data_IF_122103079724
#
_entry.id   IF_122103079724
#
_cell.length_a   1.000
_cell.length_b   1.000
_cell.length_c   1.000
_cell.angle_alpha   90.00
_cell.angle_beta   90.00
_cell.angle_gamma   90.00
#
_symmetry.space_group_name_H-M   'P 1'
#
loop_
_entity.id
_entity.type
_entity.pdbx_description
1 polymer ?
#
# COMPACT_ATOMS: atom_id res chain seq x y z
N UNK A 1 -1.31 6.57 -18.85
CA UNK A 1 -1.61 5.83 -17.45
C UNK A 1 -2.19 4.77 -17.70
N UNK A 2 -3.52 4.21 -17.41
CA UNK A 2 -4.19 3.08 -17.51
C UNK A 2 -3.18 2.07 -18.94
N UNK A 3 -2.73 2.66 -19.74
CA UNK A 3 -1.93 1.45 -20.66
C UNK A 3 -0.43 0.94 -20.12
N UNK A 4 0.01 2.42 -19.69
CA UNK A 4 1.30 2.17 -18.56
C UNK A 4 1.55 1.19 -17.56
N UNK A 5 0.12 1.53 -16.79
CA UNK A 5 0.09 0.59 -15.86
C UNK A 5 -0.12 -0.89 -15.79
N UNK A 6 -0.99 -1.37 -17.10
CA UNK A 6 -1.04 -2.29 -17.67
C UNK A 6 0.16 -2.88 -17.95
N UNK A 7 0.82 -2.47 -19.09
CA UNK A 7 1.78 -2.34 -19.60
C UNK A 7 3.31 -2.98 -18.66
N UNK A 8 3.55 -2.18 -17.17
CA UNK A 8 3.95 -2.72 -16.08
C UNK A 8 4.15 -3.78 -15.62
N UNK A 9 2.49 -4.20 -15.17
CA UNK A 9 2.08 -5.54 -14.87
C UNK A 9 2.54 -6.83 -15.69
N UNK A 10 2.21 -6.11 -16.69
CA UNK A 10 2.64 -7.30 -17.55
C UNK A 10 4.13 -8.08 -17.82
N UNK A 11 4.98 -7.01 -18.04
CA UNK A 11 6.28 -6.86 -18.24
C UNK A 11 6.89 -7.33 -16.76
N UNK A 12 6.02 -7.14 -15.33
CA UNK A 12 6.81 -8.07 -14.43
C UNK A 12 6.43 -9.01 -14.13
N UNK A 13 5.34 -9.88 -14.78
CA UNK A 13 4.70 -11.11 -14.53
C UNK A 13 4.89 -12.14 -15.39
N UNK A 14 5.66 -13.33 -14.87
CA UNK A 14 5.66 -14.63 -15.58
C UNK A 14 5.13 -15.50 -15.83
N UNK A 15 3.96 -15.07 -15.20
CA UNK A 15 2.86 -16.21 -14.95
C UNK A 15 1.52 -15.54 -15.26
N UNK A 16 0.22 -16.17 -15.80
CA UNK A 16 -1.01 -15.89 -16.17
C UNK A 16 -1.18 -14.87 -15.11
N UNK A 17 -1.36 -13.66 -15.65
CA UNK A 17 -2.32 -12.67 -14.71
C UNK A 17 -3.92 -13.41 -14.11
N UNK A 18 -3.69 -12.41 -12.79
CA UNK A 18 -5.55 -12.71 -12.13
C UNK A 18 -6.28 -11.18 -12.78
N UNK A 19 -7.53 -11.35 -12.11
CA UNK A 19 -8.30 -10.00 -12.83
C UNK A 19 -7.80 -9.11 -11.37
N UNK A 20 -7.96 -9.81 -10.17
CA UNK A 20 -7.47 -9.29 -9.01
C UNK A 20 -6.05 -8.19 -9.00
N UNK A 21 -5.39 -8.36 -9.35
CA UNK A 21 -3.87 -8.28 -9.99
C UNK A 21 -4.08 -7.45 -11.27
N UNK A 22 -4.83 -7.24 -12.19
CA UNK A 22 -5.03 -6.11 -12.82
C UNK A 22 -5.60 -5.20 -11.97
N UNK A 23 -7.07 -5.40 -11.70
CA UNK A 23 -7.54 -4.41 -10.38
C UNK A 23 -6.83 -4.13 -10.07
N UNK A 24 -6.15 -4.06 -9.11
CA UNK A 24 -4.74 -3.40 -8.23
C UNK A 24 -4.26 -3.00 -8.62
N UNK A 25 -3.55 -3.02 -10.64
CA UNK A 25 -2.56 -2.08 -10.73
C UNK A 25 -3.40 -1.01 -11.37
N UNK A 26 -4.10 -0.90 -11.50
CA UNK A 26 -5.04 0.27 -12.24
C UNK A 26 -6.00 1.01 -10.88
N UNK A 27 -5.66 0.73 -10.15
CA UNK A 27 -6.06 1.41 -8.44
C UNK A 27 -5.52 2.58 -8.30
N UNK A 28 -4.56 3.17 -8.56
CA UNK A 28 -4.12 4.75 -8.84
C UNK A 28 -4.08 5.24 -10.16
N UNK A 29 -5.01 5.14 -10.87
CA UNK A 29 -5.83 5.69 -11.97
C UNK A 29 -6.81 6.19 -12.32
N UNK A 30 -7.10 7.27 -12.31
CA UNK A 30 -8.52 8.07 -12.12
C UNK A 30 -9.16 8.72 -13.64
N UNK A 31 -10.42 7.86 -13.99
CA UNK A 31 -10.53 8.03 -15.30
C UNK A 31 -12.72 8.59 -14.95
N UNK A 32 -12.69 9.88 -15.49
CA UNK A 32 -13.74 10.70 -15.22
C UNK A 32 -15.08 10.20 -15.88
N UNK A 33 -14.57 9.59 -17.58
CA UNK A 33 -15.64 9.39 -18.36
C UNK A 33 -15.82 8.08 -18.45
N UNK A 34 -15.20 6.98 -18.25
CA UNK A 34 -15.55 5.39 -18.79
C UNK A 34 -16.06 4.70 -17.70
N UNK A 35 -16.22 5.56 -16.79
CA UNK A 35 -17.14 4.28 -15.49
C UNK A 35 -16.02 3.33 -15.40
N UNK A 36 -14.97 3.10 -16.02
CA UNK A 36 -14.05 2.06 -15.68
C UNK A 36 -13.94 0.56 -16.81
N UNK A 37 -15.75 0.63 -16.34
CA UNK A 37 -15.87 -0.96 -17.51
C UNK A 37 -15.46 -1.34 -18.43
N UNK A 38 -15.42 -0.49 -19.40
CA UNK A 38 -14.73 -0.24 -20.76
C UNK A 38 -12.77 -0.95 -21.04
N UNK A 39 -12.54 -0.45 -19.68
CA UNK A 39 -11.20 -0.63 -19.51
C UNK A 39 -10.80 -1.48 -18.74
N UNK A 40 -11.77 -2.27 -17.50
CA UNK A 40 -11.25 -3.25 -17.46
C UNK A 40 -11.81 -4.21 -18.16
N UNK A 41 -12.70 -4.41 -19.03
CA UNK A 41 -13.05 -5.35 -20.30
C UNK A 41 -12.15 -5.56 -21.12
N UNK A 42 -11.59 -4.47 -21.94
CA UNK A 42 -10.26 -4.36 -22.32
C UNK A 42 -8.88 -5.50 -21.66
N UNK A 43 -8.61 -4.87 -20.80
CA UNK A 43 -7.45 -5.38 -20.06
C UNK A 43 -7.71 -6.96 -19.30
N UNK A 44 -8.73 -7.26 -19.10
CA UNK A 44 -9.21 -9.10 -18.95
C UNK A 44 -9.11 -10.24 -19.81
N UNK A 45 -8.96 -9.67 -21.45
CA UNK A 45 -8.16 -10.77 -22.02
C UNK A 45 -6.41 -11.37 -21.37
N UNK A 46 -6.15 -10.68 -20.31
CA UNK A 46 -5.07 -11.20 -20.30
C UNK A 46 -5.10 -11.84 -19.09
N UNK A 47 -6.13 -11.82 -18.35
CA UNK A 47 -6.37 -12.86 -17.35
C UNK A 47 -6.24 -14.31 -17.65
N UNK A 48 -6.80 -14.63 -18.92
CA UNK A 48 -7.01 -16.41 -19.32
C UNK A 48 -7.85 -17.09 -18.67
N UNK A 49 -8.92 -15.69 -17.64
CA UNK A 49 -9.87 -16.73 -17.38
C UNK A 49 -11.13 -16.49 -18.70
N UNK A 50 -12.20 -17.98 -18.43
CA UNK A 50 -13.00 -18.50 -19.33
C UNK A 50 -14.50 -17.16 -19.66
N UNK A 51 -13.98 -16.76 -20.91
CA UNK A 51 -14.59 -15.53 -21.17
C UNK A 51 -15.96 -15.49 -21.39
N UNK A 52 -16.41 -17.40 -21.10
CA UNK A 52 -18.04 -17.63 -21.88
C UNK A 52 -19.39 -16.88 -21.44
N UNK A 53 -19.07 -16.07 -20.02
CA UNK A 53 -20.10 -14.78 -19.58
C UNK A 53 -20.55 -13.76 -20.58
N UNK A 54 -19.29 -13.59 -21.28
CA UNK A 54 -19.29 -12.23 -21.84
C UNK A 54 -19.13 -12.23 -23.14
N UNK A 55 -18.43 -13.65 -24.10
CA UNK A 55 -18.90 -13.83 -24.96
C UNK A 55 -20.33 -14.59 -25.29
N UNK A 56 -21.05 -13.65 -26.14
CA UNK A 56 -22.59 -14.13 -26.67
C UNK A 56 -22.81 -15.71 -26.88
N UNK A 57 -22.31 -16.62 -26.32
CA UNK A 57 -23.55 -18.17 -26.33
C UNK A 57 -25.16 -17.05 -26.53
N UNK A 58 -24.96 -17.09 -28.09
CA UNK A 58 -26.91 -17.01 -27.90
C UNK A 58 -27.00 -18.12 -27.94
N UNK A 59 -27.94 -18.17 -26.52
CA UNK A 59 -28.46 -18.96 -26.26
C UNK A 59 -29.58 -18.55 -26.38
N UNK A 60 -30.57 -18.56 -27.31
CA UNK A 60 -31.85 -18.14 -27.70
C UNK A 60 -32.69 -19.17 -26.32
N UNK A 61 -32.70 -18.53 -25.40
CA UNK A 61 -33.84 -18.78 -24.59
C UNK A 61 -35.07 -17.28 -25.16
N UNK A 62 -35.97 -17.96 -25.72
CA UNK A 62 -37.13 -17.01 -26.43
C UNK A 62 -38.00 -17.01 -24.61
N UNK A 63 -38.09 -15.25 -24.72
CA UNK A 63 -39.33 -14.94 -23.50
C UNK A 63 -38.66 -14.56 -22.19
N UNK A 64 -37.89 -13.27 -21.88
CA UNK A 64 -38.00 -12.60 -20.72
C UNK A 64 -37.27 -10.98 -21.32
N UNK A 65 -37.69 -9.88 -20.97
CA UNK A 65 -37.82 -8.56 -21.22
C UNK A 65 -36.02 -8.52 -20.76
N UNK A 66 -35.82 -7.76 -22.09
CA UNK A 66 -34.05 -7.14 -22.06
C UNK A 66 -34.13 -6.26 -21.09
N UNK A 67 -33.05 -6.08 -20.10
CA UNK A 67 -32.98 -5.10 -19.36
C UNK A 67 -31.70 -4.17 -19.56
N UNK A 68 -31.77 -3.06 -19.65
CA UNK A 68 -30.99 -1.88 -20.63
C UNK A 68 -29.60 -1.60 -19.63
N UNK A 69 -28.19 -2.37 -20.11
CA UNK A 69 -26.71 -2.58 -19.12
C UNK A 69 -26.59 -1.16 -18.68
N UNK A 70 -26.91 -0.21 -18.95
CA UNK A 70 -26.18 1.42 -18.75
C UNK A 70 -27.68 1.83 -17.76
N UNK A 71 -29.01 1.41 -17.33
CA UNK A 71 -29.99 1.87 -16.70
C UNK A 71 -30.73 0.67 -15.72
N UNK A 72 -30.15 -0.58 -16.02
CA UNK A 72 -30.54 -1.49 -15.03
C UNK A 72 -32.17 -1.86 -15.05
N UNK A 73 -32.69 -1.16 -15.94
CA UNK A 73 -34.24 -1.23 -16.50
C UNK A 73 -35.07 -2.21 -17.57
N UNK A 74 -35.82 -2.53 -17.55
CA UNK A 74 -36.40 -2.98 -18.93
C UNK A 74 -36.42 -1.92 -19.60
N UNK A 75 -36.25 -2.16 -21.18
CA UNK A 75 -35.98 -0.91 -22.36
C UNK A 75 -36.57 -2.02 -23.77
N UNK A 76 -37.13 -0.81 -24.54
CA UNK A 76 -37.61 -1.22 -25.88
C UNK A 76 -37.25 -1.14 -26.70
N UNK A 77 -35.49 -1.31 -26.38
CA UNK A 77 -34.28 -1.26 -27.63
C UNK A 77 -34.24 -1.98 -28.13
N UNK A 78 -35.49 -3.05 -28.93
CA UNK A 78 -35.52 -4.00 -29.50
C UNK A 78 -34.58 -3.76 -30.96
N UNK A 79 -33.78 -4.46 -31.76
CA UNK A 79 -33.29 -4.25 -33.21
C UNK A 79 -35.18 -4.75 -34.38
N UNK A 80 -35.86 -3.73 -34.58
CA UNK A 80 -36.09 -4.34 -35.66
C UNK A 80 -35.50 -4.82 -37.04
N UNK A 81 -35.69 -5.97 -37.25
CA UNK A 81 -35.01 -6.13 -38.16
C UNK A 81 -36.06 -5.72 -39.61
N UNK A 82 -35.61 -5.19 -40.46
CA UNK A 82 -36.57 -4.34 -41.33
C UNK A 82 -35.90 -5.38 -42.39
N UNK A 83 -36.87 -6.01 -43.44
CA UNK A 83 -36.41 -6.58 -44.65
C UNK A 83 -36.49 -5.42 -45.29
N UNK A 84 -35.70 -4.70 -46.08
CA UNK A 84 -35.75 -4.28 -47.32
C UNK A 84 -35.35 -5.28 -48.30
N UNK A 85 -36.06 -5.25 -49.04
CA UNK A 85 -35.58 -5.67 -50.42
C UNK A 85 -34.58 -4.18 -51.49
N UNK A 86 -34.00 -4.87 -52.20
CA UNK A 86 -33.17 -3.73 -52.99
C UNK A 86 -33.37 -2.29 -53.11
N UNK A 87 -33.13 -1.57 -53.40
CA UNK A 87 -32.45 -0.57 -53.93
C UNK A 87 -31.43 0.84 -53.30
N UNK A 88 -30.39 0.95 -53.93
CA UNK A 88 -29.61 2.17 -53.44
C UNK A 88 -29.24 3.03 -52.51
N UNK A 89 -28.73 3.32 -52.35
CA UNK A 89 -27.61 4.40 -51.24
C UNK A 89 -26.67 3.65 -50.07
N UNK A 90 -25.80 3.45 -49.86
CA UNK A 90 -25.10 2.50 -48.79
C UNK A 90 -24.84 3.79 -48.19
N UNK A 91 -25.89 3.68 -46.74
CA UNK A 91 -25.44 4.43 -45.50
C UNK A 91 -25.07 3.28 -44.24
N UNK A 92 -23.63 3.01 -43.88
CA UNK A 92 -23.29 2.30 -43.03
C UNK A 92 -24.08 2.54 -41.96
N UNK A 93 -24.76 1.64 -41.59
CA UNK A 93 -25.62 1.65 -39.93
C UNK A 93 -24.49 0.77 -39.24
N UNK A 94 -23.64 1.52 -38.02
CA UNK A 94 -23.01 1.29 -37.55
C UNK A 94 -23.36 -0.09 -36.56
N UNK A 95 -23.20 -1.30 -36.78
CA UNK A 95 -23.45 -2.57 -35.97
C UNK A 95 -22.28 -2.56 -35.27
N UNK A 96 -22.49 -2.96 -34.22
CA UNK A 96 -21.26 -3.87 -33.20
C UNK A 96 -20.04 -3.52 -33.46
N UNK A 97 -19.08 -2.06 -33.24
CA UNK A 97 -18.06 -1.66 -33.12
C UNK A 97 -16.97 -2.91 -33.28
N UNK A 98 -16.97 -3.49 -31.71
CA UNK A 98 -16.48 -4.35 -31.33
C UNK A 98 -16.48 -5.61 -31.48
N UNK A 99 -15.82 -6.59 -32.35
CA UNK A 99 -15.51 -7.52 -32.58
C UNK A 99 -14.89 -8.24 -31.16
N UNK A 100 -15.53 -9.21 -30.63
CA UNK A 100 -14.59 -9.55 -29.25
C UNK A 100 -13.42 -10.81 -29.55
N UNK A 101 -12.22 -9.74 -29.62
CA UNK A 101 -10.58 -10.55 -30.03
C UNK A 101 -10.93 -11.60 -28.84
N UNK A 102 -10.70 -12.82 -29.92
CA UNK A 102 -10.57 -14.33 -29.35
C UNK A 102 -9.31 -14.30 -28.00
N UNK A 103 -9.57 -14.84 -27.24
CA UNK A 103 -8.21 -15.40 -26.11
C UNK A 103 -7.15 -15.29 -26.78
N UNK A 104 -7.27 -16.60 -28.02
CA UNK A 104 -5.93 -17.10 -28.90
C UNK A 104 -5.30 -16.05 -29.84
N UNK A 105 -5.71 -15.14 -29.99
CA UNK A 105 -5.23 -13.48 -31.05
C UNK A 105 -4.50 -12.77 -30.25
N UNK A 106 -4.86 -12.63 -28.82
CA UNK A 106 -3.83 -11.66 -27.98
C UNK A 106 -3.66 -12.16 -26.64
N UNK A 107 -3.07 -13.25 -26.65
CA UNK A 107 -2.74 -13.93 -25.55
C UNK A 107 -1.57 -12.72 -24.62
N UNK A 108 -0.63 -12.16 -25.12
CA UNK A 108 0.63 -11.68 -24.67
C UNK A 108 1.82 -12.34 -25.10
N UNK A 109 1.38 -13.46 -25.74
CA UNK A 109 2.96 -14.25 -26.29
C UNK A 109 3.63 -13.70 -27.31
N UNK A 110 2.78 -13.39 -28.33
CA UNK A 110 3.28 -12.57 -29.44
C UNK A 110 4.25 -11.01 -29.43
N UNK A 111 3.62 -10.48 -28.37
CA UNK A 111 4.50 -9.05 -27.75
C UNK A 111 5.58 -9.61 -27.17
N UNK A 112 5.55 -10.41 -26.38
CA UNK A 112 7.01 -10.79 -25.23
C UNK A 112 8.36 -10.52 -26.37
N UNK A 113 7.98 -11.33 -27.44
CA UNK A 113 9.52 -11.42 -28.36
C UNK A 113 10.01 -10.10 -28.89
N UNK A 114 9.13 -8.90 -28.90
CA UNK A 114 9.15 -7.81 -29.85
C UNK A 114 9.23 -6.42 -28.79
N UNK A 115 10.15 -6.79 -27.30
CA UNK A 115 9.70 -5.93 -26.14
C UNK A 115 10.83 -4.92 -26.52
N UNK A 116 10.63 -3.92 -26.10
CA UNK A 116 12.14 -3.15 -25.99
C UNK A 116 12.87 -3.64 -25.08
N UNK A 117 14.27 -3.86 -25.71
CA UNK A 117 15.32 -4.28 -25.16
C UNK A 117 15.69 -2.94 -24.01
N UNK A 118 16.27 -3.80 -22.59
CA UNK A 118 17.27 -3.18 -21.73
C UNK A 118 18.05 -2.36 -22.31
N UNK A 119 18.47 -0.95 -22.57
CA UNK A 119 19.55 -0.41 -22.91
C UNK A 119 21.09 -0.92 -22.84
N UNK A 120 21.97 -1.70 -23.21
CA UNK A 120 23.07 -2.29 -23.31
C UNK A 120 24.13 -1.51 -22.09
N UNK A 121 24.07 -0.40 -22.38
CA UNK A 121 24.75 0.74 -21.97
C UNK A 121 24.40 0.98 -20.59
N UNK A 122 23.58 0.91 -20.17
CA UNK A 122 22.85 0.96 -18.41
C UNK A 122 23.00 -0.23 -17.74
N UNK A 123 23.54 -1.60 -18.40
CA UNK A 123 23.82 -3.00 -17.97
C UNK A 123 25.72 -2.60 -17.61
N UNK A 124 26.27 -2.02 -18.35
CA UNK A 124 27.58 -1.67 -18.63
C UNK A 124 27.80 -0.92 -17.20
N UNK A 125 27.15 0.31 -16.74
CA UNK A 125 27.01 1.26 -16.19
C UNK A 125 27.24 1.15 -14.34
N UNK A 126 28.49 1.33 -13.56
CA UNK A 126 28.85 1.18 -12.59
C UNK A 126 27.64 1.98 -11.83
N UNK A 127 27.40 1.67 -10.63
CA UNK A 127 26.41 2.66 -9.58
C UNK A 127 28.25 3.22 -8.95
N UNK A 128 27.85 4.48 -9.26
CA UNK A 128 28.87 5.59 -8.14
C UNK A 128 28.33 6.37 -7.69
N UNK A 129 28.79 6.98 -6.34
CA UNK A 129 28.19 8.04 -5.70
C UNK A 129 27.93 9.60 -6.70
N UNK A 130 26.88 9.98 -6.28
CA UNK A 130 26.67 11.27 -7.38
C UNK A 130 26.34 12.80 -6.31
N UNK A 131 27.12 13.95 -6.55
CA UNK A 131 27.04 14.75 -5.92
C UNK A 131 26.62 16.12 -7.30
N UNK A 132 24.98 16.52 -7.35
CA UNK A 132 24.52 17.20 -8.40
C UNK A 132 24.14 18.87 -7.56
N UNK A 133 24.05 20.07 -8.07
CA UNK A 133 23.90 21.34 -7.95
C UNK A 133 22.77 21.67 -8.72
N UNK A 134 21.80 22.28 -8.61
CA UNK A 134 20.93 22.92 -8.89
C UNK A 134 19.89 24.14 -8.87
N UNK A 135 19.66 24.53 -9.49
CA UNK A 135 19.17 26.15 -9.60
C UNK A 135 19.17 26.29 -7.59
N UNK A 136 19.31 27.65 -7.63
CA UNK A 136 19.03 28.23 -5.76
C UNK A 136 20.46 27.81 -5.11
N UNK A 137 21.11 27.00 -5.89
CA UNK A 137 22.20 26.73 -4.85
C UNK A 137 21.77 25.22 -4.05
N UNK A 138 20.97 24.79 -4.98
CA UNK A 138 20.01 23.10 -3.92
C UNK A 138 21.11 22.39 -4.37
N UNK A 139 21.62 21.09 -3.38
CA UNK A 139 22.87 20.42 -3.34
C UNK A 139 21.73 19.27 -3.60
N UNK A 140 21.81 18.30 -4.41
CA UNK A 140 21.67 16.74 -4.32
C UNK A 140 22.50 15.56 -4.29
N UNK A 141 22.66 14.67 -3.24
CA UNK A 141 23.71 13.95 -2.82
C UNK A 141 22.73 12.66 -3.65
N UNK A 142 23.42 11.24 -3.77
CA UNK A 142 23.68 9.85 -3.94
C UNK A 142 24.27 8.93 -3.47
N UNK A 143 24.40 9.09 -2.42
CA UNK A 143 25.66 8.05 -1.75
C UNK A 143 25.80 6.37 -2.06
N UNK A 144 26.33 5.78 -1.64
CA UNK A 144 26.75 4.33 -2.10
C UNK A 144 26.19 3.20 -0.82
N UNK A 145 27.05 3.97 0.09
CA UNK A 145 26.80 3.10 1.54
C UNK A 145 26.86 4.09 2.94
N UNK A 146 26.41 3.87 3.79
CA UNK A 146 25.75 4.10 4.94
C UNK A 146 26.64 5.11 5.87
N UNK A 147 28.06 4.60 5.85
CA UNK A 147 28.98 5.94 6.11
C UNK A 147 29.36 6.94 5.45
N UNK A 148 28.54 7.24 3.98
CA UNK A 148 28.13 8.39 3.19
C UNK A 148 27.35 9.07 3.53
N UNK A 149 26.01 8.83 4.23
CA UNK A 149 25.14 9.03 4.01
C UNK A 149 25.45 10.12 5.43
N UNK A 150 25.88 8.99 6.77
CA UNK A 150 26.28 9.71 7.73
C UNK A 150 27.17 11.29 7.91
N UNK A 151 28.78 10.71 7.17
CA UNK A 151 29.14 12.15 6.67
C UNK A 151 28.18 13.67 5.98
N UNK A 152 27.29 13.01 5.09
CA UNK A 152 26.51 14.05 4.70
C UNK A 152 25.80 14.71 5.52
N UNK A 153 25.54 13.96 6.39
CA UNK A 153 24.37 14.27 7.46
C UNK A 153 24.53 14.83 8.46
N UNK A 154 25.89 14.56 8.70
CA UNK A 154 27.22 15.49 9.83
C UNK A 154 27.17 16.81 9.22
N UNK A 155 27.53 16.50 7.82
CA UNK A 155 27.87 18.17 7.11
C UNK A 155 27.10 19.03 6.74
N UNK A 156 25.95 18.21 6.63
CA UNK A 156 24.37 19.09 6.39
C UNK A 156 23.61 18.81 6.99
N UNK A 157 23.02 19.07 8.91
CA UNK A 157 22.78 18.65 9.54
C UNK A 157 20.92 18.82 9.39
N UNK A 158 20.55 19.65 8.42
CA UNK A 158 19.14 19.81 7.70
C UNK A 158 18.55 19.59 6.63
N UNK A 159 19.75 18.72 6.07
CA UNK A 159 19.38 17.83 4.87
C UNK A 159 18.70 16.55 4.96
N UNK A 160 17.29 16.91 3.57
CA UNK A 160 16.44 16.02 3.97
C UNK A 160 16.63 15.06 3.01
N UNK A 161 16.52 13.32 3.70
CA UNK A 161 16.49 12.01 3.09
C UNK A 161 15.41 11.89 2.54
N UNK A 162 15.88 11.36 0.69
CA UNK A 162 14.85 10.99 -0.14
C UNK A 162 14.72 9.49 -0.81
N UNK A 163 14.08 9.14 -0.52
CA UNK A 163 13.70 7.79 -1.21
C UNK A 163 12.60 8.10 -2.70
N UNK A 164 11.71 7.83 -2.59
CA UNK A 164 10.07 7.96 -3.49
C UNK A 164 9.86 9.86 -3.91
N UNK A 165 10.14 10.53 -3.01
CA UNK A 165 9.69 11.60 -2.72
C UNK A 165 8.43 12.00 -3.09
N UNK A 166 7.45 10.76 -2.16
CA UNK A 166 6.05 10.81 -2.31
C UNK A 166 5.68 12.09 -1.43
N UNK A 167 6.31 12.25 -0.12
CA UNK A 167 5.66 13.59 0.58
C UNK A 167 6.84 14.66 0.54
N UNK A 168 7.83 14.42 0.70
CA UNK A 168 8.67 16.11 -0.23
C UNK A 168 8.40 16.49 -0.91
N UNK A 169 8.21 15.65 -2.10
CA UNK A 169 7.27 16.74 -3.29
C UNK A 169 6.31 17.31 -3.19
N UNK A 170 5.23 17.11 -2.67
CA UNK A 170 4.53 17.43 -1.54
C UNK A 170 4.73 18.68 -0.57
N UNK A 171 5.40 18.81 -0.11
CA UNK A 171 5.74 19.63 0.85
C UNK A 171 6.10 20.92 -0.10
N UNK A 172 7.13 20.18 -1.07
CA UNK A 172 8.19 21.44 -1.65
C UNK A 172 6.88 22.11 -2.77
N UNK A 173 5.87 21.31 -3.30
CA UNK A 173 5.06 21.80 -3.93
C UNK A 173 4.20 22.53 -3.33
N UNK A 174 3.04 21.98 -2.28
CA UNK A 174 2.16 22.70 -1.59
C UNK A 174 2.51 23.35 -0.76
N UNK A 175 3.55 22.74 0.60
CA UNK A 175 3.80 23.57 1.36
C UNK A 175 4.83 24.55 1.69
N UNK A 176 5.77 25.14 -0.21
CA UNK A 176 6.26 26.13 -0.29
C UNK A 176 7.67 25.31 0.41
N UNK A 177 7.79 24.30 1.27
CA UNK A 177 9.02 24.08 2.05
C UNK A 177 10.25 23.91 1.16
N UNK A 178 11.02 24.73 1.87
CA UNK A 178 12.40 24.82 1.07
C UNK A 178 13.60 23.98 1.30
N UNK A 179 14.05 23.22 0.26
CA UNK A 179 15.63 22.28 0.63
C UNK A 179 16.48 22.61 0.13
N UNK A 180 17.54 22.75 0.83
CA UNK A 180 18.74 23.41 0.61
C UNK A 180 20.30 22.07 0.16
N UNK A 181 19.73 20.99 0.75
CA UNK A 181 20.55 19.61 0.79
C UNK A 181 19.38 18.63 0.83
N UNK A 182 19.63 17.92 -0.39
CA UNK A 182 19.07 16.55 -0.23
C UNK A 182 19.52 15.22 -0.57
N UNK A 183 19.54 14.29 0.00
CA UNK A 183 20.53 12.80 0.38
C UNK A 183 19.17 11.81 -0.12
N UNK A 184 19.51 11.37 -1.19
CA UNK A 184 18.60 10.37 -1.84
C UNK A 184 19.57 8.72 -1.29
N UNK A 185 18.81 7.96 -0.41
CA UNK A 185 19.44 6.40 -0.04
C UNK A 185 18.46 5.17 -0.62
N UNK A 186 18.69 5.79 -1.80
CA UNK A 186 18.00 4.77 -2.53
C UNK A 186 19.07 3.45 -2.96
N UNK A 187 20.34 4.05 -2.96
CA UNK A 187 21.42 3.13 -3.24
C UNK A 187 21.95 3.01 -2.31
N UNK A 188 21.96 2.88 -1.17
CA UNK A 188 22.59 2.27 0.26
C UNK A 188 21.93 0.85 0.57
N UNK A 189 23.07 -0.24 0.35
CA UNK A 189 22.46 -1.40 0.74
C UNK A 189 21.87 -1.54 2.09
N UNK A 190 22.50 -0.93 3.01
CA UNK A 190 22.44 -0.90 4.10
C UNK A 190 20.82 -0.98 4.62
N UNK A 191 20.58 0.14 4.27
CA UNK A 191 18.80 0.62 4.17
C UNK A 191 18.00 0.22 3.02
N UNK A 192 18.18 -0.95 2.39
CA UNK A 192 17.41 -1.57 1.44
C UNK A 192 17.65 -3.28 2.13
N UNK A 193 18.32 -3.60 2.58
CA UNK A 193 18.10 -4.93 3.59
C UNK A 193 17.07 -5.03 3.91
N UNK A 194 16.41 -6.59 3.95
CA UNK A 194 15.58 -7.22 4.20
C UNK A 194 16.09 -8.72 4.48
N UNK A 195 16.15 -8.98 6.13
CA UNK A 195 16.68 -10.06 6.08
C UNK A 195 15.47 -10.85 7.57
N UNK A 196 15.34 -12.47 7.40
CA UNK A 196 14.42 -13.01 8.64
C UNK A 196 15.50 -13.21 9.37
N UNK A 197 15.20 -13.15 10.72
CA UNK A 197 15.68 -13.70 11.73
C UNK A 197 15.24 -14.28 12.83
N UNK A 198 15.68 -15.26 13.71
CA UNK A 198 15.01 -16.40 14.95
C UNK A 198 13.82 -15.64 15.11
N UNK A 199 14.17 -14.40 15.66
CA UNK A 199 13.03 -13.85 15.98
C UNK A 199 12.13 -12.78 15.97
N UNK A 200 12.47 -12.17 14.72
CA UNK A 200 11.49 -11.49 13.84
C UNK A 200 12.27 -10.96 12.25
N UNK A 201 11.80 -10.26 11.86
CA UNK A 201 12.01 -9.23 10.66
C UNK A 201 12.52 -8.44 10.74
N UNK A 202 13.88 -8.06 10.16
CA UNK A 202 14.69 -7.07 10.42
C UNK A 202 14.54 -6.25 8.37
N UNK A 203 14.02 -5.00 8.45
CA UNK A 203 13.52 -4.20 7.31
C UNK A 203 14.52 -2.69 7.17
N UNK A 204 15.02 -2.62 6.25
CA UNK A 204 15.92 -1.08 5.90
C UNK A 204 14.90 -0.23 5.87
N UNK A 205 15.16 1.05 6.25
CA UNK A 205 14.31 1.99 6.27
C UNK A 205 14.13 2.26 4.91
N UNK A 206 14.95 2.02 4.20
CA UNK A 206 14.68 2.59 2.60
C UNK A 206 13.88 1.74 1.78
N UNK A 207 13.52 0.39 2.06
CA UNK A 207 12.68 -0.99 1.48
C UNK A 207 11.25 -0.15 1.29
N UNK A 208 11.11 -0.19 -0.29
CA UNK A 208 9.86 0.40 -0.97
C UNK A 208 8.62 -0.25 -0.38
N UNK A 209 7.71 0.29 -0.81
CA UNK A 209 6.15 -0.68 0.39
C UNK A 209 5.90 -1.61 -0.62
N UNK A 210 6.26 -2.03 -2.12
CA UNK A 210 5.85 -2.83 -2.98
C UNK A 210 6.73 -3.96 -2.77
N UNK A 211 8.03 -3.87 -2.25
CA UNK A 211 8.83 -4.99 -2.31
C UNK A 211 8.95 -5.64 -0.76
N UNK A 212 8.49 -4.38 0.07
CA UNK A 212 8.37 -5.17 1.89
C UNK A 212 7.22 -5.99 1.11
N UNK A 213 5.87 -5.86 0.78
CA UNK A 213 4.93 -6.48 0.34
C UNK A 213 4.79 -7.70 -0.38
N UNK A 214 5.97 -7.72 -1.57
CA UNK A 214 5.95 -8.89 -1.66
C UNK A 214 6.89 -10.22 -0.86
N UNK A 215 7.73 -9.39 -0.08
CA UNK A 215 8.62 -10.05 0.66
C UNK A 215 7.98 -10.94 1.95
N UNK A 216 6.73 -9.91 2.91
CA UNK A 216 5.99 -10.61 3.42
C UNK A 216 5.27 -11.32 2.68
N UNK A 217 4.34 -11.79 1.33
CA UNK A 217 3.88 -12.52 0.73
C UNK A 217 4.66 -13.76 1.18
N UNK A 218 5.91 -13.81 0.46
CA UNK A 218 6.53 -14.96 0.62
C UNK A 218 6.71 -15.53 2.01
N UNK A 219 7.19 -15.26 3.05
CA UNK A 219 7.37 -15.15 4.63
C UNK A 219 6.46 -15.69 4.57
N UNK A 220 4.66 -14.91 4.39
CA UNK A 220 3.64 -15.89 5.01
C UNK A 220 3.23 -17.07 4.29
N UNK A 221 3.79 -17.25 3.07
CA UNK A 221 3.70 -19.16 2.63
C UNK A 221 4.94 -19.17 2.83
N UNK A 222 5.82 -19.32 3.76
CA UNK A 222 6.83 -20.35 3.98
C UNK A 222 7.10 -20.52 5.35
N UNK A 223 6.02 -19.59 6.33
CA UNK A 223 6.04 -19.84 7.99
C UNK A 223 5.19 -19.72 8.28
N UNK A 224 4.48 -20.74 9.70
CA UNK A 224 3.32 -20.65 10.25
C UNK A 224 2.61 -19.53 10.32
N UNK A 225 1.85 -19.91 10.62
CA UNK A 225 0.46 -19.16 10.41
C UNK A 225 0.20 -18.60 11.70
N UNK A 226 0.69 -18.71 13.35
CA UNK A 226 1.02 -17.92 14.44
C UNK A 226 1.44 -17.02 14.22
N UNK A 227 2.70 -17.49 13.31
CA UNK A 227 4.29 -16.79 13.53
C UNK A 227 3.94 -15.24 12.69
N UNK A 228 3.11 -15.10 11.73
CA UNK A 228 3.20 -14.21 10.23
C UNK A 228 1.71 -13.42 10.78
N UNK A 229 1.24 -13.17 11.97
CA UNK A 229 -0.39 -12.40 12.37
C UNK A 229 0.41 -10.97 11.69
N UNK A 230 1.14 -10.35 12.05
CA UNK A 230 1.80 -8.70 11.62
C UNK A 230 1.68 -8.63 10.32
N UNK A 231 2.57 -10.30 9.90
CA UNK A 231 2.81 -9.65 8.31
C UNK A 231 1.99 -10.13 7.34
N UNK A 232 0.41 -10.78 7.96
CA UNK A 232 -0.63 -10.72 7.04
C UNK A 232 -1.48 -9.64 7.47
N UNK A 233 -1.59 -8.59 8.46
CA UNK A 233 -1.94 -7.29 8.77
C UNK A 233 -1.45 -6.72 7.72
N UNK A 234 -0.35 -6.35 7.75
CA UNK A 234 0.52 -5.07 6.77
C UNK A 234 0.18 -5.41 5.58
N UNK A 235 0.01 -6.65 4.93
CA UNK A 235 -0.29 -6.91 3.81
C UNK A 235 -1.59 -6.05 3.51
N UNK A 236 -2.20 -6.44 3.93
CA UNK A 236 -3.80 -6.38 4.31
C UNK A 236 -3.99 -4.40 4.08
N UNK A 237 -3.33 -4.07 4.93
CA UNK A 237 -3.36 -2.97 4.92
C UNK A 237 -2.63 -1.81 3.63
N UNK A 238 -1.44 -2.92 3.50
CA UNK A 238 -0.73 -2.21 1.94
C UNK A 238 -1.82 -2.67 0.79
N UNK A 239 -2.80 -3.52 0.77
CA UNK A 239 -3.75 -3.33 -0.21
C UNK A 239 -4.64 -1.97 -0.54
N UNK A 240 -4.98 -1.77 0.57
CA UNK A 240 -5.65 -0.35 0.46
C UNK A 240 -4.91 0.45 1.14
N UNK A 241 -3.72 0.75 0.72
CA UNK A 241 -2.98 1.89 1.12
C UNK A 241 -2.73 3.31 0.02
N UNK A 242 -2.49 2.71 -1.36
CA UNK A 242 -2.43 3.49 -2.48
C UNK A 242 -2.39 2.95 -3.52
N UNK A 243 -2.09 3.32 -4.76
CA UNK A 243 -1.49 2.52 -6.16
C UNK A 243 -0.53 2.29 -5.98
N UNK A 244 -0.38 1.35 -6.90
CA UNK A 244 0.97 0.85 -7.00
C UNK A 244 2.21 1.63 -7.34
N UNK A 245 1.99 2.82 -7.89
CA UNK A 245 2.85 4.02 -8.48
C UNK A 245 3.33 4.54 -7.46
N UNK A 246 2.29 4.53 -5.88
CA UNK A 246 3.55 5.00 -5.04
C UNK A 246 3.71 3.99 -4.27
N UNK A 247 2.94 3.19 -4.36
CA UNK A 247 4.35 1.78 -3.56
C UNK A 247 5.23 1.16 -4.15
N UNK A 248 5.57 1.47 -5.05
CA UNK A 248 7.07 1.62 -5.62
C UNK A 248 7.49 2.14 -5.61
N UNK A 249 7.86 3.28 -5.06
CA UNK A 249 8.36 4.34 -4.19
C UNK A 249 8.70 4.93 -3.04
N UNK A 250 7.61 4.85 -2.55
CA UNK A 250 7.09 4.99 -1.44
C UNK A 250 8.78 4.13 -0.36
N UNK A 251 8.85 5.05 0.86
CA UNK A 251 9.65 3.60 1.52
C UNK A 251 9.17 3.54 2.69
N UNK A 252 9.32 2.60 3.21
CA UNK A 252 9.02 2.03 5.06
C UNK A 252 9.50 3.06 5.76
N UNK A 253 10.82 3.79 5.62
CA UNK A 253 10.66 4.35 6.83
C UNK A 253 10.73 6.13 6.16
N UNK A 254 10.39 6.54 5.53
CA UNK A 254 9.58 7.69 5.26
C UNK A 254 8.51 7.94 5.36
N UNK A 255 7.70 6.80 5.40
CA UNK A 255 6.49 6.70 6.20
C UNK A 255 6.36 6.99 6.96
N UNK A 256 6.95 6.15 7.94
CA UNK A 256 7.14 5.84 9.47
C UNK A 256 7.86 7.21 10.26
N UNK A 257 8.72 8.03 9.28
CA UNK A 257 9.36 9.62 9.95
C UNK A 257 8.17 10.34 9.12
N UNK A 258 7.83 10.43 7.78
CA UNK A 258 6.94 11.07 8.02
C UNK A 258 5.89 11.72 9.37
N UNK A 259 5.27 10.79 9.86
CA UNK A 259 4.64 10.58 11.07
C UNK A 259 3.20 11.45 10.85
N UNK A 260 3.05 11.27 9.85
CA UNK A 260 1.14 11.59 9.65
C UNK A 260 0.34 11.02 10.48
N UNK A 261 -0.39 11.46 11.45
CA UNK A 261 -1.56 11.30 11.78
C UNK A 261 -2.53 10.20 10.97
N UNK A 262 -2.43 10.68 10.09
CA UNK A 262 -3.52 9.27 9.49
C UNK A 262 -2.59 8.22 8.46
N UNK A 263 -1.50 7.88 8.69
CA UNK A 263 -0.61 6.97 8.67
C UNK A 263 -1.68 5.55 8.86
N UNK A 264 -1.80 5.01 7.84
CA UNK A 264 -2.20 3.68 7.51
C UNK A 264 -1.22 2.83 8.52
N UNK A 265 0.16 2.55 8.20
CA UNK A 265 1.16 1.76 8.85
C UNK A 265 1.48 2.09 10.22
N UNK A 266 1.28 3.36 10.82
CA UNK A 266 2.33 3.56 11.77
C UNK A 266 1.43 3.01 13.10
N UNK A 267 0.30 2.37 13.29
CA UNK A 267 -0.51 1.95 14.40
C UNK A 267 -0.15 0.76 14.45
N UNK A 268 -0.31 0.14 13.01
CA UNK A 268 0.24 -1.24 13.06
C UNK A 268 1.61 -1.28 13.68
N UNK A 269 2.99 -0.44 13.33
CA UNK A 269 4.10 -0.83 13.58
C UNK A 269 3.73 -0.71 15.29
N UNK A 270 3.38 0.21 15.73
CA UNK A 270 3.05 0.11 17.12
C UNK A 270 2.32 -0.90 18.15
N UNK A 271 1.19 -1.44 17.00
CA UNK A 271 0.36 -2.26 18.02
C UNK A 271 1.01 -4.28 18.10
N UNK A 272 1.68 -3.91 16.57
CA UNK A 272 3.19 -4.99 16.74
C UNK A 272 3.97 -5.78 17.42
N UNK A 273 4.22 -3.98 18.09
CA UNK A 273 5.46 -4.35 19.28
C UNK A 273 6.79 -3.61 18.73
N UNK A 274 6.77 -3.19 17.29
CA UNK A 274 8.06 -3.13 16.54
C UNK A 274 9.27 -2.22 17.11
N UNK A 275 10.31 -2.72 16.84
CA UNK A 275 11.46 -1.89 17.71
C UNK A 275 12.02 -1.17 15.86
N UNK A 276 12.55 0.15 16.37
CA UNK A 276 13.25 1.13 15.19
C UNK A 276 15.12 1.51 15.53
N UNK A 277 15.40 0.62 15.11
CA UNK A 277 17.10 1.11 15.21
C UNK A 277 17.57 2.37 14.69
N UNK A 278 17.83 3.40 15.19
CA UNK A 278 18.07 4.36 15.11
C UNK A 278 19.87 4.69 15.06
N UNK A 279 20.65 5.37 13.78
CA UNK A 279 22.02 5.46 13.78
C UNK A 279 22.50 6.99 14.28
N UNK A 280 23.17 7.39 14.61
CA UNK A 280 24.09 8.79 14.54
C UNK A 280 24.88 8.44 13.65
N UNK A 281 25.06 9.85 13.34
CA UNK A 281 26.06 10.10 12.20
C UNK A 281 27.12 9.81 12.78
N UNK A 282 27.91 9.35 14.17
CA UNK A 282 28.79 9.09 14.65
C UNK A 282 29.35 7.32 14.73
N UNK A 283 28.06 6.76 13.86
CA UNK A 283 27.91 5.39 14.06
C UNK A 283 27.40 4.66 15.09
N UNK A 284 26.81 5.29 16.08
CA UNK A 284 26.32 4.73 17.80
C UNK A 284 24.93 4.39 17.08
N UNK A 285 24.30 3.08 17.51
CA UNK A 285 23.35 2.99 17.22
C UNK A 285 22.06 2.72 18.67
N UNK A 286 21.50 3.09 18.85
CA UNK A 286 19.94 2.97 19.71
C UNK A 286 18.66 2.27 19.11
N UNK A 287 17.92 1.81 19.97
CA UNK A 287 16.43 0.92 19.65
C UNK A 287 15.94 1.56 20.09
N UNK A 288 14.87 1.71 19.96
CA UNK A 288 13.40 2.35 20.35
C UNK A 288 11.93 1.62 20.13
N UNK A 289 11.22 1.62 20.92
CA UNK A 289 9.72 0.52 20.75
C UNK A 289 8.79 2.20 19.52
N UNK A 290 8.09 1.31 18.62
CA UNK A 290 7.69 2.20 17.79
C UNK A 290 6.32 2.94 19.08
N UNK A 291 6.11 2.62 19.61
CA UNK A 291 4.66 3.41 20.59
C UNK A 291 5.61 4.70 21.34
N UNK A 292 6.92 4.42 22.05
CA UNK A 292 7.83 5.81 22.12
C UNK A 292 8.19 6.55 20.78
N UNK A 293 8.47 6.50 20.00
CA UNK A 293 8.65 6.99 18.81
C UNK A 293 7.82 8.41 18.48
N UNK A 294 7.01 7.75 18.32
CA UNK A 294 6.05 9.43 18.00
C UNK A 294 5.84 10.53 19.40
N UNK A 295 6.34 11.70 19.00
CA UNK A 295 6.42 12.66 20.14
C UNK A 295 5.16 13.88 20.04
N UNK A 296 4.61 14.23 18.70
CA UNK A 296 3.86 14.92 18.22
C UNK A 296 3.31 15.11 16.86
N UNK A 297 2.54 16.02 16.16
CA UNK A 297 2.49 16.15 15.24
C UNK A 297 3.52 16.56 14.12
N UNK A 298 3.80 14.96 13.41
CA UNK A 298 5.21 15.42 12.61
C UNK A 298 5.99 15.38 13.30
N UNK A 299 6.60 14.99 14.02
CA UNK A 299 7.63 14.92 14.90
C UNK A 299 7.63 13.63 15.64
N UNK A 300 8.84 12.86 15.66
CA UNK A 300 9.59 11.95 16.15
C UNK A 300 10.43 11.57 16.89
N UNK A 301 11.15 10.60 17.52
CA UNK A 301 12.03 10.67 18.71
C UNK A 301 13.42 10.61 17.85
N UNK A 302 14.00 11.45 17.20
CA UNK A 302 14.91 11.67 16.27
C UNK A 302 15.88 12.69 16.22
N UNK A 303 17.00 12.88 16.77
CA UNK A 303 18.07 13.97 16.98
C UNK A 303 18.24 14.40 15.23
N UNK A 304 18.65 15.47 15.49
CA UNK A 304 18.91 15.87 13.99
C UNK A 304 20.58 15.42 13.14
N UNK A 305 21.19 14.85 14.01
CA UNK A 305 22.19 13.75 13.65
C UNK A 305 21.77 12.65 13.55
N UNK A 306 20.41 12.00 14.02
CA UNK A 306 20.16 11.24 13.61
C UNK A 306 19.85 10.35 12.15
N UNK A 307 19.55 9.44 12.06
CA UNK A 307 18.78 8.57 11.04
C UNK A 307 17.97 7.50 11.44
N UNK A 308 17.18 6.86 10.66
CA UNK A 308 16.40 5.68 10.67
C UNK A 308 16.80 4.79 9.89
N UNK A 309 17.63 3.50 10.51
CA UNK A 309 18.44 2.43 10.08
C UNK A 309 17.39 1.47 9.64
N UNK A 310 16.68 0.83 10.29
CA UNK A 310 15.68 -0.30 9.87
C UNK A 310 14.86 -0.61 11.01
N UNK A 311 13.82 -1.31 10.73
CA UNK A 311 12.50 -1.75 11.59
C UNK A 311 12.93 -3.17 11.98
N UNK A 312 12.50 -3.28 13.12
CA UNK A 312 12.54 -5.00 13.34
C UNK A 312 10.90 -4.94 14.16
N UNK A 313 10.75 -5.90 12.88
CA UNK A 313 9.04 -6.74 13.76
C UNK A 313 8.99 -7.94 14.06
N UNK A 314 8.83 -7.88 15.49
CA UNK A 314 8.95 -9.60 15.97
C UNK A 314 7.89 -10.43 15.23
N UNK A 315 8.10 -11.65 15.51
CA UNK A 315 7.26 -13.15 15.27
C UNK A 315 6.55 -12.88 16.73
N UNK A 316 4.76 -13.14 15.52
CA UNK A 316 3.84 -13.76 16.82
C UNK A 316 3.72 -14.75 17.41
N UNK A 317 3.54 -14.53 18.43
CA UNK A 317 3.38 -15.95 19.21
C UNK A 317 2.45 -16.65 19.21
N UNK A 318 2.03 -17.72 19.65
CA UNK A 318 0.73 -19.24 19.53
C UNK A 318 -0.26 -18.62 20.31
N UNK A 319 -1.79 -18.09 19.40
CA UNK A 319 -2.17 -16.90 19.86
C UNK A 319 -2.15 -15.52 20.02
N UNK A 320 -1.30 -15.34 19.46
CA UNK A 320 -1.05 -14.11 19.02
C UNK A 320 -1.62 -13.25 18.14
N UNK A 321 -2.83 -12.43 17.81
CA UNK A 321 -3.70 -12.21 16.61
C UNK A 321 -3.03 -10.42 16.07
N UNK A 322 -2.70 -9.81 14.92
CA UNK A 322 -2.55 -8.80 14.76
C UNK A 322 -3.76 -8.72 13.75
N UNK A 323 -4.38 -7.46 13.95
CA UNK A 323 -5.46 -6.84 12.42
C UNK A 323 -5.40 -5.54 12.48
N UNK A 324 -5.46 -5.28 11.11
CA UNK A 324 -6.03 -4.11 10.61
C UNK A 324 -6.61 -3.86 10.49
N UNK A 325 -7.31 -2.35 10.59
CA UNK A 325 -9.00 -1.94 10.30
C UNK A 325 -8.46 -0.39 9.65
N UNK A 326 -9.22 0.08 8.28
CA UNK A 326 -9.27 1.33 8.06
C UNK A 326 -10.81 1.57 7.10
N UNK A 327 -11.03 3.01 7.37
CA UNK A 327 -12.38 3.95 7.00
C UNK A 327 -11.92 4.85 6.36
N UNK A 328 -12.54 4.90 4.99
CA UNK A 328 -12.18 6.16 4.10
C UNK A 328 -12.98 6.41 3.21
N UNK A 329 -13.21 7.30 2.72
CA UNK A 329 -14.33 8.13 1.83
C UNK A 329 -14.92 7.19 0.75
N UNK A 330 -13.45 6.38 0.07
CA UNK A 330 -13.24 5.59 -1.09
C UNK A 330 -12.59 4.43 -0.68
N UNK A 331 -12.60 2.73 -0.82
CA UNK A 331 -12.00 1.61 -1.07
C UNK A 331 -10.32 1.74 -1.17
N UNK A 332 -10.37 2.26 -2.02
CA UNK A 332 -8.82 2.21 -2.71
C UNK A 332 -8.14 3.57 -2.92
N UNK A 333 -6.85 3.74 -2.80
CA UNK A 333 -6.22 4.66 -3.03
C UNK A 333 -6.46 6.29 -2.21
N UNK A 334 -7.31 5.86 -0.94
CA UNK A 334 -7.38 7.17 -0.51
C UNK A 334 -7.07 7.59 0.96
N UNK A 335 -6.89 8.33 1.86
CA UNK A 335 -6.30 8.76 2.96
C UNK A 335 -7.17 8.44 4.16
N UNK A 336 -6.82 7.60 5.39
CA UNK A 336 -7.72 7.04 6.22
C UNK A 336 -8.17 8.35 6.60
N UNK A 337 -9.91 8.04 7.49
CA UNK A 337 -10.55 9.09 8.49
C UNK A 337 -10.16 8.71 9.91
N UNK A 338 -10.13 6.98 9.50
CA UNK A 338 -9.69 6.20 11.13
C UNK A 338 -9.07 5.24 10.73
N UNK A 339 -8.06 4.55 11.28
CA UNK A 339 -7.70 3.52 11.51
C UNK A 339 -7.24 3.02 12.37
N UNK A 340 -6.97 1.54 12.61
CA UNK A 340 -6.23 1.19 13.96
C UNK A 340 -5.41 -0.70 13.05
N UNK A 341 -4.52 -0.59 14.23
CA UNK A 341 -3.65 -1.50 14.40
C UNK A 341 -4.16 -2.15 16.08
N UNK A 342 -5.13 -3.63 15.77
CA UNK A 342 -5.10 -3.85 17.16
C UNK A 342 -3.93 -5.38 17.18
N UNK A 343 -3.47 -5.92 17.98
CA UNK A 343 -2.68 -6.85 18.73
C UNK A 343 -3.45 -7.28 20.19
N UNK A 344 -3.61 -8.93 19.93
CA UNK A 344 -4.02 -9.81 20.87
C UNK A 344 -3.70 -11.06 21.07
N UNK A 345 -3.35 -10.84 22.67
CA UNK A 345 -2.49 -12.67 23.34
C UNK A 345 -2.99 -12.82 23.96
N UNK A 346 -3.98 -14.41 23.95
CA UNK A 346 -4.96 -15.14 24.29
C UNK A 346 -4.26 -15.96 25.08
N UNK A 347 -4.08 -16.91 26.52
CA UNK A 347 -3.42 -17.97 27.01
C UNK A 347 -5.45 -18.43 27.34
N UNK A 348 -5.10 -19.71 27.42
CA UNK A 348 -6.01 -20.82 27.79
C UNK A 348 -5.67 -21.48 29.31
N UNK A 349 -6.71 -20.60 30.06
CA UNK A 349 -6.68 -21.40 31.73
C UNK A 349 -8.17 -22.47 31.49
N UNK A 350 -8.28 -23.24 31.84
CA UNK A 350 -9.65 -24.11 31.96
C UNK A 350 -10.81 -23.94 31.59
N UNK A 351 -9.90 -24.47 30.07
CA UNK A 351 -10.95 -24.42 28.98
C UNK A 351 -11.30 -22.59 29.07
N UNK A 352 -10.90 -21.95 29.55
CA UNK A 352 -11.30 -20.45 28.67
C UNK A 352 -10.30 -19.88 28.14
N UNK A 353 -10.06 -18.85 26.93
CA UNK A 353 -9.68 -17.69 26.89
C UNK A 353 -9.51 -16.69 27.58
N UNK A 354 -8.48 -16.40 28.05
CA UNK A 354 -8.27 -15.15 28.46
C UNK A 354 -7.10 -14.12 28.01
N UNK A 355 -7.48 -12.88 27.82
CA UNK A 355 -6.49 -11.07 27.46
C UNK A 355 -5.10 -11.56 27.95
N UNK A 356 -3.99 -12.15 27.73
CA UNK A 356 -2.49 -11.82 28.24
C UNK A 356 -2.07 -10.65 28.03
N UNK A 357 -2.20 -10.46 26.83
CA UNK A 357 -1.67 -9.06 26.75
C UNK A 357 -2.38 -8.79 25.48
N UNK A 358 -2.78 -6.95 25.27
CA UNK A 358 -3.43 -6.33 24.37
C UNK A 358 -2.73 -4.62 23.85
N UNK A 359 -2.72 -4.42 22.73
CA UNK A 359 -2.68 -3.32 21.85
C UNK A 359 -3.48 -2.74 21.08
N UNK A 360 -4.23 -1.63 21.06
CA UNK A 360 -5.19 -1.50 20.46
C UNK A 360 -4.91 0.66 20.08
N UNK A 361 -4.34 0.35 18.66
CA UNK A 361 -3.46 1.57 18.16
C UNK A 361 -4.31 2.64 17.58
N UNK A 362 -4.94 3.61 17.12
CA UNK A 362 -5.72 4.23 16.54
C UNK A 362 -4.81 5.66 15.71
N UNK A 363 -5.33 5.79 14.37
CA UNK A 363 -4.99 7.18 13.57
C UNK A 363 -6.08 7.48 13.44
N UNK A 364 -5.80 9.06 12.81
CA UNK A 364 -6.42 9.68 12.68
C UNK A 364 -7.89 10.65 13.52
N UNK A 365 -7.07 9.99 14.67
CA UNK A 365 -8.21 10.99 15.79
C UNK A 365 -7.12 11.58 17.18
N UNK A 366 -6.12 11.47 16.71
CA UNK A 366 -5.14 12.50 17.41
C UNK A 366 -3.72 12.76 16.20
N UNK A 367 -3.57 14.30 16.97
CA UNK A 367 -1.80 14.19 16.16
C UNK A 367 -0.57 13.32 16.40
N UNK A 368 -0.52 12.01 16.63
CA UNK A 368 0.13 10.98 16.31
C UNK A 368 -0.79 9.82 16.61
N UNK A 369 -0.09 8.48 16.43
CA UNK A 369 -1.48 7.49 16.58
C UNK A 369 -1.51 6.69 18.41
N UNK A 370 -2.45 6.65 18.48
CA UNK A 370 -3.38 6.98 19.86
C UNK A 370 -2.98 5.65 20.30
N UNK A 371 -2.71 5.33 21.75
CA UNK A 371 -2.72 3.86 21.89
C UNK A 371 -4.04 4.13 23.37
N UNK A 372 -5.11 3.31 22.87
CA UNK A 372 -6.21 3.55 23.98
C UNK A 372 -5.78 2.14 25.28
N UNK A 373 -4.89 2.85 25.89
CA UNK A 373 -4.21 2.67 27.25
C UNK A 373 -4.87 2.06 28.04
N UNK A 374 -6.15 2.59 28.35
CA UNK A 374 -7.44 2.65 29.54
C UNK A 374 -8.19 1.09 29.39
N UNK A 375 -8.32 0.90 27.65
CA UNK A 375 -9.23 -0.16 27.25
C UNK A 375 -8.11 -1.07 27.30
N UNK A 376 -6.63 -1.10 26.88
CA UNK A 376 -5.72 -2.21 26.59
C UNK A 376 -5.71 -2.97 28.19
N UNK A 377 -5.64 -1.84 29.30
CA UNK A 377 -5.45 -2.30 30.54
C UNK A 377 -6.52 -3.23 30.79
N UNK A 378 -7.80 -2.80 30.87
CA UNK A 378 -8.93 -3.04 30.60
C UNK A 378 -9.70 -4.54 30.38
N UNK A 379 -8.88 -4.97 29.10
CA UNK A 379 -9.17 -6.10 28.62
C UNK A 379 -7.88 -6.87 29.16
N UNK A 380 -6.86 -6.87 30.05
CA UNK A 380 -5.51 -7.69 30.22
C UNK A 380 -6.70 -8.24 31.39
N UNK A 381 -6.68 -10.22 31.69
CA UNK A 381 -6.86 -10.69 32.13
C UNK A 381 -8.05 -10.82 32.25
N UNK A 382 -8.96 -10.67 31.29
CA UNK A 382 -10.73 -10.58 31.32
C UNK A 382 -10.49 -11.89 29.76
N UNK A 383 -11.96 -12.49 29.98
CA UNK A 383 -11.92 -13.80 29.44
C UNK A 383 -12.90 -13.32 27.79
N UNK A 384 -12.45 -13.80 27.11
CA UNK A 384 -12.26 -13.67 25.68
C UNK A 384 -14.03 -13.79 24.91
N UNK A 385 -14.72 -12.92 25.60
CA UNK A 385 -16.54 -12.78 25.28
C UNK A 385 -17.22 -11.97 25.25
N UNK A 386 -18.76 -11.83 24.80
CA UNK A 386 -19.15 -11.00 24.58
C UNK A 386 -19.60 -9.81 26.06
N UNK A 387 -19.49 -10.03 26.91
CA UNK A 387 -19.29 -8.75 27.85
C UNK A 387 -17.88 -8.40 28.32
N UNK A 388 -16.93 -8.87 27.56
CA UNK A 388 -15.86 -8.07 27.52
C UNK A 388 -15.35 -7.01 26.43
N UNK A 389 -16.62 -7.57 25.84
CA UNK A 389 -16.56 -7.04 24.22
C UNK A 389 -17.66 -5.41 24.52
N UNK A 390 -18.46 -5.66 25.36
CA UNK A 390 -19.43 -4.69 25.91
C UNK A 390 -19.11 -3.39 26.48
N UNK A 391 -18.05 -4.51 27.66
CA UNK A 391 -16.95 -3.72 28.49
C UNK A 391 -15.95 -2.50 27.90
N UNK A 392 -15.57 -3.09 26.66
CA UNK A 392 -14.33 -2.74 26.03
C UNK A 392 -14.57 -1.43 25.15
N UNK A 393 -15.47 -1.47 24.52
CA UNK A 393 -17.03 -0.60 24.03
C UNK A 393 -16.80 0.64 24.80
N UNK A 394 -16.94 0.83 25.98
CA UNK A 394 -17.47 1.34 27.20
C UNK A 394 -16.46 1.88 27.72
N UNK A 395 -15.14 1.28 27.89
CA UNK A 395 -13.81 1.93 28.28
C UNK A 395 -13.63 2.90 26.94
N UNK A 396 -13.64 2.42 25.66
CA UNK A 396 -12.85 3.22 24.91
C UNK A 396 -13.54 4.55 24.53
N UNK A 397 -14.64 4.62 24.81
CA UNK A 397 -15.54 5.78 25.17
C UNK A 397 -14.51 6.78 25.59
N UNK A 398 -13.83 6.75 26.57
CA UNK A 398 -13.26 6.94 27.72
C UNK A 398 -12.02 7.49 27.43
N UNK A 399 -11.39 6.78 26.76
CA UNK A 399 -10.06 7.14 25.97
C UNK A 399 -10.09 8.31 25.06
N UNK A 400 -11.02 7.84 23.75
CA UNK A 400 -11.36 8.39 22.89
C UNK A 400 -12.23 9.66 22.87
N UNK A 401 -12.14 10.97 23.33
CA UNK A 401 -13.16 11.93 23.23
C UNK A 401 -12.55 12.69 22.42
N UNK A 402 -13.32 12.91 21.22
CA UNK A 402 -13.02 13.94 19.62
C UNK A 402 -13.92 14.92 20.26
N UNK A 403 -13.32 16.61 19.90
CA UNK A 403 -14.24 17.80 20.22
C UNK A 403 -14.92 17.73 18.67
N UNK A 404 -15.60 19.10 18.80
CA UNK A 404 -16.52 19.07 18.05
C UNK A 404 -16.14 20.06 16.98
N UNK A 405 -14.69 20.46 17.41
CA UNK A 405 -13.75 21.50 16.28
C UNK A 405 -12.71 20.92 16.20
N UNK A 406 -12.64 19.58 16.43
CA UNK A 406 -11.53 18.48 15.92
C UNK A 406 -11.26 18.60 14.05
N UNK A 407 -10.27 18.97 13.69
CA UNK A 407 -9.75 19.59 12.78
C UNK A 407 -9.91 17.62 11.60
N UNK A 408 -10.77 17.63 10.84
CA UNK A 408 -10.93 17.03 9.82
C UNK A 408 -12.72 17.00 10.02
N UNK A 409 -13.48 17.22 11.12
CA UNK A 409 -14.72 17.17 11.68
C UNK A 409 -15.38 15.65 11.18
N UNK A 410 -16.09 15.12 11.66
CA UNK A 410 -17.43 14.58 11.27
C UNK A 410 -18.53 14.29 11.81
#
# INVERSE_FOLDING_TARGET
GFVMSMYALLRSSKKSLTEEQIEESLAGNLCRCTGYRTIIDAFRVFAKTDNALYINTSSRTSGSDFVCPSSGKPCSCTEKAVIFTETSTGNLCYGNIYKPVSYNDVDGSLYSEKEFIFPPELMLRKVIPLSLSGFGGIKWFRPIGLQQVLDLKSRYPDAKLVVGNSEVGIETKFKNAQYQALISVTHVSELNALSVKDDGLEIGASVRLSILQKFLKNVVAERDACETSACRALIEQLKWFAGNQIKNVASVGGNICTASPISDLNPLWMAAGAQFQIISCKGTVRTTAARGFFKGYRKVDMKCNEILLSIFLPWTRDFEYVKEFKQAHRRDDDIALVNAGMRIFLEESEGKWAVSDASLVYGGIAPVPFAATNTECFLIGRNWDQELLQGALLSLQQDISISEDAPGGM
#
